data_IF_453510887995
#
_entry.id   IF_453510887995
#
_cell.length_a   1.000
_cell.length_b   1.000
_cell.length_c   1.000
_cell.angle_alpha   90.00
_cell.angle_beta   90.00
_cell.angle_gamma   90.00
#
_symmetry.space_group_name_H-M   'P 1'
#
loop_
_entity.id
_entity.type
_entity.pdbx_description
1 polymer ?
#
# COMPACT_ATOMS: atom_id res chain seq x y z
N UNK A 1 -1.19 -13.73 -31.14
CA UNK A 1 -1.46 -14.01 -29.86
C UNK A 1 -0.51 -13.27 -29.10
N UNK A 2 0.82 -12.44 -29.08
CA UNK A 2 1.80 -11.60 -28.76
C UNK A 2 1.31 -10.50 -27.68
N UNK A 3 0.07 -10.39 -27.75
CA UNK A 3 -0.47 -9.36 -26.72
C UNK A 3 -0.47 -9.60 -25.09
N UNK A 4 -1.04 -11.41 -24.96
CA UNK A 4 -1.14 -11.76 -23.85
C UNK A 4 0.16 -11.47 -22.96
N UNK A 5 1.15 -11.73 -23.39
CA UNK A 5 2.55 -11.85 -22.74
C UNK A 5 3.43 -10.66 -21.90
N UNK A 6 2.68 -9.66 -22.13
CA UNK A 6 2.96 -8.19 -21.74
C UNK A 6 2.47 -8.10 -20.05
N UNK A 7 1.51 -8.65 -19.81
CA UNK A 7 1.02 -8.98 -19.33
C UNK A 7 0.69 -10.38 -17.71
N UNK A 8 1.49 -10.89 -17.41
CA UNK A 8 2.09 -11.33 -16.46
C UNK A 8 1.91 -10.80 -15.30
N UNK A 9 1.83 -9.46 -15.19
CA UNK A 9 2.20 -8.66 -13.69
C UNK A 9 0.48 -9.13 -13.12
N UNK A 10 0.87 -9.39 -11.93
CA UNK A 10 -0.36 -9.64 -10.75
C UNK A 10 -0.82 -8.76 -10.61
N UNK A 11 -2.22 -8.34 -10.52
CA UNK A 11 -3.33 -7.11 -10.61
C UNK A 11 -2.63 -6.43 -8.79
N UNK A 12 -2.09 -7.16 -7.82
CA UNK A 12 -1.50 -6.36 -6.70
C UNK A 12 0.48 -6.17 -7.31
N UNK A 13 1.11 -6.01 -8.22
CA UNK A 13 1.81 -5.87 -8.59
C UNK A 13 1.61 -4.48 -9.26
N UNK A 14 0.71 -5.02 -10.35
CA UNK A 14 0.56 -3.32 -11.04
C UNK A 14 -0.19 -2.36 -10.24
N UNK A 15 -0.78 -2.79 -9.25
CA UNK A 15 -1.01 -1.68 -8.22
C UNK A 15 -0.07 -0.94 -6.97
N UNK A 16 0.92 -2.03 -7.11
CA UNK A 16 2.34 -1.04 -5.94
C UNK A 16 3.18 -0.66 -7.02
N UNK A 17 3.06 -0.87 -8.26
CA UNK A 17 4.18 -0.12 -9.50
C UNK A 17 3.58 1.16 -9.42
N UNK A 18 2.29 1.10 -9.62
CA UNK A 18 0.95 2.04 -9.76
C UNK A 18 1.49 2.87 -8.51
N UNK A 19 1.31 2.49 -6.93
CA UNK A 19 0.96 3.56 -5.68
C UNK A 19 2.95 3.73 -5.79
N UNK A 20 4.06 3.64 -6.46
CA UNK A 20 5.16 3.44 -6.15
C UNK A 20 5.49 4.74 -6.93
N UNK A 21 5.34 4.34 -8.83
CA UNK A 21 5.15 5.61 -9.12
C UNK A 21 5.17 6.96 -8.83
N UNK A 22 3.73 7.01 -8.60
CA UNK A 22 2.83 7.43 -8.14
C UNK A 22 3.47 8.54 -6.66
N UNK A 23 3.95 7.93 -6.19
CA UNK A 23 4.90 8.28 -4.30
C UNK A 23 6.36 9.26 -4.83
N UNK A 24 6.96 8.29 -6.09
CA UNK A 24 7.84 8.85 -6.76
C UNK A 24 7.59 10.37 -7.47
N UNK A 25 6.87 10.30 -7.99
CA UNK A 25 6.15 11.73 -8.52
C UNK A 25 5.51 12.74 -7.92
N UNK A 26 5.51 12.50 -6.86
CA UNK A 26 5.04 13.06 -5.89
C UNK A 26 6.27 13.56 -4.48
N UNK A 27 6.67 12.28 -4.68
CA UNK A 27 8.30 13.29 -3.93
C UNK A 27 8.86 14.64 -4.73
N UNK A 28 9.00 14.61 -5.76
CA UNK A 28 10.01 15.18 -6.80
C UNK A 28 9.39 17.01 -6.36
N UNK A 29 7.88 17.11 -6.41
CA UNK A 29 7.37 18.24 -6.36
C UNK A 29 6.96 18.76 -5.22
N UNK A 30 6.56 17.97 -3.97
CA UNK A 30 6.13 18.00 -2.30
C UNK A 30 7.69 17.89 -1.69
N UNK A 31 7.44 18.38 -0.40
CA UNK A 31 8.71 19.08 0.38
C UNK A 31 8.88 17.94 0.82
N UNK A 32 9.80 17.35 1.25
CA UNK A 32 10.36 15.98 2.50
C UNK A 32 9.28 15.46 3.33
N UNK A 33 9.04 16.94 4.50
CA UNK A 33 7.84 16.64 5.34
C UNK A 33 6.65 15.75 5.20
N UNK A 34 5.92 16.92 3.92
CA UNK A 34 4.47 16.18 3.34
C UNK A 34 4.52 14.76 2.56
N UNK A 35 6.16 14.32 2.15
CA UNK A 35 5.85 12.94 1.58
C UNK A 35 6.07 11.96 2.91
N UNK A 36 6.71 12.36 3.93
CA UNK A 36 6.64 11.74 5.29
C UNK A 36 5.53 11.15 5.59
N UNK A 37 4.61 12.62 5.67
CA UNK A 37 3.28 12.45 6.43
C UNK A 37 2.43 11.41 5.44
N UNK A 38 2.78 11.69 4.28
CA UNK A 38 1.66 10.27 3.47
C UNK A 38 1.84 9.09 3.65
N UNK A 39 3.64 8.78 3.68
CA UNK A 39 4.04 7.05 4.26
C UNK A 39 3.32 6.43 5.41
N UNK A 40 3.25 7.62 6.68
CA UNK A 40 3.24 7.50 7.83
C UNK A 40 1.22 7.36 7.78
N UNK A 41 0.65 8.58 7.28
CA UNK A 41 -0.90 9.29 7.43
C UNK A 41 -1.75 8.49 6.72
N UNK A 42 -1.48 8.27 5.13
CA UNK A 42 -2.13 7.31 4.54
C UNK A 42 -2.51 5.87 5.35
N UNK A 43 -1.47 4.89 5.90
CA UNK A 43 -1.69 3.50 6.48
C UNK A 43 -2.34 4.13 7.79
N UNK A 44 -2.07 4.90 8.34
CA UNK A 44 -2.71 5.77 9.57
C UNK A 44 -4.36 5.45 9.72
N UNK A 45 -4.70 6.71 8.66
CA UNK A 45 -5.99 6.99 8.20
C UNK A 45 -6.82 5.81 7.72
N UNK A 46 -6.06 5.02 6.37
CA UNK A 46 -6.38 3.82 6.06
C UNK A 46 -7.11 2.95 7.83
N UNK A 47 -5.85 2.50 8.19
CA UNK A 47 -6.40 1.76 9.54
C UNK A 47 -7.38 1.91 10.78
N UNK A 48 -7.44 3.46 10.79
CA UNK A 48 -8.52 4.45 11.54
C UNK A 48 -9.75 3.97 10.52
N UNK A 49 -9.82 4.33 9.27
CA UNK A 49 -11.29 3.89 8.58
C UNK A 49 -11.60 2.48 8.08
N UNK A 50 -10.51 1.46 8.53
CA UNK A 50 -11.21 0.11 9.29
C UNK A 50 -12.07 0.22 10.09
N UNK A 51 -13.29 -1.15 9.83
CA UNK A 51 -14.37 -1.40 10.60
C UNK A 51 -13.25 -1.92 12.17
N UNK A 52 -14.25 -1.92 13.05
CA UNK A 52 -14.10 -2.83 14.17
C UNK A 52 -13.79 -4.26 13.88
N UNK A 53 -14.60 -4.63 12.93
CA UNK A 53 -14.27 -5.97 12.89
C UNK A 53 -13.27 -6.17 12.37
N UNK A 54 -12.72 -5.67 11.02
CA UNK A 54 -11.66 -5.64 9.96
C UNK A 54 -10.27 -5.49 10.78
N UNK A 55 -10.57 -4.75 11.86
CA UNK A 55 -9.24 -4.29 12.79
C UNK A 55 -9.01 -5.35 13.58
N UNK A 56 -10.12 -6.48 13.95
CA UNK A 56 -9.98 -7.54 15.19
C UNK A 56 -9.45 -8.46 14.06
N UNK A 57 -9.57 -8.54 12.84
CA UNK A 57 -9.10 -9.81 12.07
C UNK A 57 -7.61 -9.48 11.67
N UNK A 58 -7.26 -8.06 11.35
CA UNK A 58 -5.65 -8.01 11.00
C UNK A 58 -5.00 -7.66 12.12
N UNK A 59 -5.32 -7.53 13.36
CA UNK A 59 -4.51 -7.69 14.69
C UNK A 59 -4.42 -8.99 14.98
N UNK A 60 -5.82 -10.04 14.62
CA UNK A 60 -5.51 -11.49 14.66
C UNK A 60 -4.39 -12.01 13.82
N UNK A 61 -4.30 -11.52 12.31
CA UNK A 61 -3.33 -12.47 11.57
C UNK A 61 -2.29 -11.75 11.66
N UNK A 62 -1.89 -10.43 11.68
CA UNK A 62 -0.76 -9.83 12.59
C UNK A 62 -0.17 -10.83 13.71
N UNK A 63 -0.66 -11.18 14.56
CA UNK A 63 -0.27 -11.77 15.48
C UNK A 63 0.17 -13.17 15.34
N UNK A 64 -0.04 -13.85 14.73
CA UNK A 64 0.01 -15.07 14.01
C UNK A 64 1.33 -15.27 13.21
N UNK A 65 1.27 -13.83 12.25
CA UNK A 65 2.49 -13.72 11.00
C UNK A 65 4.08 -13.13 12.67
N UNK A 66 3.81 -12.71 13.39
CA UNK A 66 5.32 -12.62 14.46
C UNK A 66 5.51 -13.27 15.22
N UNK A 67 4.53 -14.52 15.29
CA UNK A 67 4.79 -16.12 16.04
C UNK A 67 5.63 -16.89 15.19
N UNK A 68 5.83 -16.93 13.76
CA UNK A 68 6.43 -17.89 12.98
C UNK A 68 8.00 -17.15 12.15
#
# INVERSE_FOLDING_TARGET
>A
MAVKEATLMSNNAKIAVGGVAVGLILLIWLPWWVAFLIVVGVPVAAYLALDPSQRRRLRRVTRKELGR
#
